data_IF_641843912143
#
_entry.id   IF_641843912143
#
_cell.length_a   1.000
_cell.length_b   1.000
_cell.length_c   1.000
_cell.angle_alpha   90.00
_cell.angle_beta   90.00
_cell.angle_gamma   90.00
#
_symmetry.space_group_name_H-M   'P 1'
#
loop_
_entity.id
_entity.type
_entity.pdbx_description
1 polymer ?
#
# COMPACT_ATOMS: atom_id res chain seq x y z
N UNK A 1 -0.65 -14.37 1.33
CA UNK A 1 0.29 -13.63 1.50
C UNK A 1 -0.34 -12.84 3.55
N UNK A 2 -0.16 -13.58 4.41
CA UNK A 2 -0.86 -12.81 5.70
C UNK A 2 0.00 -12.45 6.53
N UNK A 3 -0.35 -11.49 7.32
CA UNK A 3 0.29 -10.14 8.20
C UNK A 3 0.73 -10.95 9.45
N UNK A 4 2.06 -10.71 9.49
CA UNK A 4 2.70 -10.96 11.10
C UNK A 4 2.59 -9.76 11.85
N UNK A 5 1.85 -9.72 12.82
CA UNK A 5 1.25 -8.75 13.82
C UNK A 5 2.76 -8.57 14.93
N UNK A 6 3.16 -7.06 14.89
CA UNK A 6 4.40 -6.50 15.77
C UNK A 6 5.38 -6.48 14.56
N UNK A 7 5.45 -6.66 13.42
CA UNK A 7 6.54 -7.31 12.79
C UNK A 7 6.98 -6.38 11.72
N UNK A 8 5.89 -5.00 11.33
CA UNK A 8 6.28 -3.91 10.79
C UNK A 8 6.81 -2.45 11.30
N UNK A 9 7.54 -1.75 10.66
CA UNK A 9 7.81 -0.75 11.72
C UNK A 9 8.53 0.45 10.54
N UNK A 10 8.58 1.56 11.12
CA UNK A 10 8.84 2.74 10.06
C UNK A 10 9.79 3.45 11.37
N UNK A 11 10.84 4.23 11.03
CA UNK A 11 11.19 5.13 11.44
C UNK A 11 10.95 6.32 12.30
N UNK A 12 10.68 7.32 13.18
CA UNK A 12 10.00 8.48 13.47
C UNK A 12 9.82 9.14 12.43
N UNK A 13 10.60 9.83 11.39
CA UNK A 13 10.66 10.66 10.41
C UNK A 13 10.42 10.24 9.22
N UNK A 14 10.51 8.96 9.01
CA UNK A 14 9.92 8.73 7.67
C UNK A 14 8.52 9.30 7.20
N UNK A 15 8.70 9.00 6.25
CA UNK A 15 7.40 8.95 5.11
C UNK A 15 6.74 7.83 4.51
N UNK A 16 5.49 7.73 4.69
CA UNK A 16 5.00 6.48 4.19
C UNK A 16 3.83 6.92 2.53
N UNK A 17 4.40 6.36 1.59
CA UNK A 17 3.35 6.26 0.77
C UNK A 17 2.44 5.33 0.14
N UNK A 18 1.33 5.42 0.02
CA UNK A 18 0.32 4.62 -0.43
C UNK A 18 0.15 4.86 -2.14
N UNK A 19 0.16 3.91 -3.21
CA UNK A 19 -0.12 4.13 -4.40
C UNK A 19 -0.10 3.58 -5.36
N UNK A 20 -0.98 3.35 -5.95
CA UNK A 20 -1.97 2.27 -7.04
C UNK A 20 -0.81 1.90 -8.44
N UNK A 21 -1.10 0.74 -8.44
CA UNK A 21 0.10 0.55 -10.17
C UNK A 21 -0.68 1.42 -11.34
N UNK A 22 0.35 2.37 -11.60
CA UNK A 22 0.15 2.70 -12.63
C UNK A 22 0.85 2.41 -14.09
N UNK A 23 -0.35 2.49 -15.12
CA UNK A 23 0.02 1.64 -16.67
C UNK A 23 0.48 2.89 -17.64
N UNK A 24 1.19 3.19 -18.18
CA UNK A 24 0.94 3.87 -19.40
C UNK A 24 1.52 3.05 -20.58
N UNK A 25 0.83 2.69 -21.92
CA UNK A 25 0.90 2.07 -22.89
C UNK A 25 1.16 1.85 -24.38
N UNK A 26 1.67 1.93 -24.99
CA UNK A 26 1.75 2.31 -26.58
C UNK A 26 1.55 1.01 -27.35
N UNK A 27 0.82 1.29 -28.52
CA UNK A 27 0.82 0.02 -28.85
C UNK A 27 -1.04 -0.21 -29.99
N UNK A 28 -1.30 -1.46 -30.24
CA UNK A 28 -2.16 -1.50 -31.15
C UNK A 28 -3.30 -1.71 -30.08
N UNK A 29 -4.62 -0.81 -30.15
CA UNK A 29 -5.97 -0.87 -29.56
C UNK A 29 -6.33 -1.74 -28.89
N UNK A 30 -5.76 -3.46 -29.62
CA UNK A 30 -5.92 -4.51 -28.99
C UNK A 30 -4.66 -4.85 -27.94
N UNK A 31 -3.81 -4.61 -28.17
CA UNK A 31 -2.74 -4.97 -26.99
C UNK A 31 -2.92 -3.75 -25.70
N UNK A 32 -3.05 -2.49 -25.66
CA UNK A 32 -3.64 -1.54 -25.05
C UNK A 32 -4.52 -2.28 -23.95
N UNK A 33 -6.09 -2.27 -25.02
CA UNK A 33 -7.02 -2.82 -24.06
C UNK A 33 -6.59 -3.87 -23.00
N UNK A 34 -5.84 -5.04 -23.87
CA UNK A 34 -5.69 -5.99 -22.76
C UNK A 34 -4.69 -6.00 -21.76
N UNK A 35 -3.43 -4.84 -21.84
CA UNK A 35 -2.79 -4.38 -20.77
C UNK A 35 -3.60 -3.88 -19.76
N UNK A 36 -4.95 -2.74 -19.68
CA UNK A 36 -6.13 -2.01 -19.24
C UNK A 36 -6.06 -2.95 -18.58
N UNK A 37 -6.58 -3.94 -18.84
CA UNK A 37 -7.49 -4.87 -18.22
C UNK A 37 -6.45 -5.46 -17.13
N UNK A 38 -5.39 -6.41 -17.46
CA UNK A 38 -4.55 -6.87 -16.36
C UNK A 38 -4.14 -5.43 -14.82
N UNK A 39 -3.58 -4.08 -15.88
CA UNK A 39 -4.03 -3.31 -15.06
C UNK A 39 -5.13 -3.14 -13.59
N UNK A 40 -6.15 -3.06 -14.19
CA UNK A 40 -7.44 -3.35 -13.69
C UNK A 40 -7.37 -4.62 -12.56
N UNK A 41 -7.65 -5.52 -12.79
CA UNK A 41 -6.82 -6.94 -12.17
C UNK A 41 -5.79 -6.53 -11.11
N UNK A 42 -4.68 -6.07 -11.49
CA UNK A 42 -3.88 -6.26 -10.55
C UNK A 42 -4.18 -5.22 -9.40
N UNK A 43 -5.06 -3.89 -9.45
CA UNK A 43 -5.46 -3.39 -9.16
C UNK A 43 -6.30 -3.55 -7.65
N UNK A 44 -7.30 -4.20 -7.95
CA UNK A 44 -8.14 -5.09 -7.17
C UNK A 44 -7.07 -6.05 -6.11
N UNK A 45 -6.33 -6.88 -6.77
CA UNK A 45 -5.99 -7.73 -6.27
C UNK A 45 -5.05 -7.25 -5.15
N UNK A 46 -4.42 -6.30 -5.61
CA UNK A 46 -3.70 -5.08 -4.18
C UNK A 46 -4.51 -4.28 -3.28
N UNK A 47 -5.15 -3.82 -3.58
CA UNK A 47 -6.21 -3.65 -2.95
C UNK A 47 -7.06 -4.07 -1.79
N UNK A 48 -6.99 -5.25 -2.13
CA UNK A 48 -7.76 -6.42 -1.43
C UNK A 48 -6.52 -7.10 -0.22
N UNK A 49 -4.86 -7.19 -0.93
CA UNK A 49 -4.15 -7.28 0.14
C UNK A 49 -3.96 -5.77 1.14
N UNK A 50 -4.00 -4.53 0.62
CA UNK A 50 -3.75 -3.95 1.68
C UNK A 50 -4.80 -3.78 2.67
N UNK A 51 -6.28 -3.53 2.45
CA UNK A 51 -7.49 -4.26 3.24
C UNK A 51 -6.84 -5.36 3.97
N UNK A 52 -6.41 -6.31 3.75
CA UNK A 52 -6.20 -7.39 4.62
C UNK A 52 -5.27 -6.74 5.77
N UNK A 53 -4.26 -6.40 5.10
CA UNK A 53 -3.13 -6.29 6.09
C UNK A 53 -3.30 -5.04 6.89
N UNK A 54 -4.07 -3.57 6.20
CA UNK A 54 -4.70 -2.67 6.96
C UNK A 54 -5.26 -2.86 8.12
N UNK A 55 -6.08 -3.56 7.55
CA UNK A 55 -7.94 -3.49 8.51
C UNK A 55 -8.31 -3.02 7.83
N UNK A 56 -8.15 -2.18 7.01
CA UNK A 56 -9.33 -0.64 6.30
C UNK A 56 -10.24 -1.84 5.08
N UNK A 57 -11.12 -1.22 4.76
CA UNK A 57 -11.98 -1.78 3.82
C UNK A 57 -11.47 -1.74 2.47
N UNK A 58 -11.88 -2.30 1.32
CA UNK A 58 -11.40 -2.66 -0.17
C UNK A 58 -11.80 -1.44 -0.67
N UNK A 59 -12.83 -0.55 -0.40
CA UNK A 59 -13.36 0.88 -0.77
C UNK A 59 -12.51 2.02 -0.07
N UNK A 60 -12.09 1.95 1.05
CA UNK A 60 -11.23 2.85 1.51
C UNK A 60 -9.73 3.07 1.21
N UNK A 61 -9.48 1.57 1.20
CA UNK A 61 -8.01 1.37 -0.02
C UNK A 61 -8.25 2.44 -0.90
N UNK A 62 -8.91 1.82 -1.80
CA UNK A 62 -9.52 2.52 -3.39
C UNK A 62 -9.26 3.92 -3.60
N UNK A 63 -9.71 4.66 -2.46
CA UNK A 63 -9.97 5.91 -2.27
C UNK A 63 -8.93 6.29 -1.59
N UNK A 64 -7.82 5.81 -1.04
CA UNK A 64 -6.86 6.39 -0.89
C UNK A 64 -5.58 5.93 -1.31
N UNK A 65 -5.47 5.03 -2.26
CA UNK A 65 -4.78 5.10 -3.12
C UNK A 65 -5.12 5.29 -4.80
N UNK A 66 -6.00 5.75 -4.93
CA UNK A 66 -6.50 6.85 -6.30
C UNK A 66 -5.51 7.76 -6.76
N UNK A 67 -4.89 8.68 -5.71
CA UNK A 67 -3.70 9.27 -5.66
C UNK A 67 -2.53 9.06 -5.42
N UNK A 68 -1.53 9.23 -5.21
CA UNK A 68 -0.24 8.92 -4.03
C UNK A 68 -0.69 9.78 -2.54
N UNK A 69 -0.51 9.34 -1.70
CA UNK A 69 -1.27 9.25 -0.45
C UNK A 69 -0.02 9.49 0.43
N UNK A 70 0.49 10.33 1.03
CA UNK A 70 1.42 10.23 1.89
C UNK A 70 1.34 10.21 3.56
N UNK A 71 1.99 9.74 3.86
CA UNK A 71 1.63 9.24 5.52
C UNK A 71 2.93 9.61 6.54
N UNK A 72 2.58 10.51 7.47
CA UNK A 72 4.19 10.50 8.44
C UNK A 72 3.64 8.61 9.69
N UNK A 73 5.00 8.71 9.94
CA UNK A 73 5.23 7.58 10.77
C UNK A 73 3.81 7.25 11.98
N UNK A 74 3.69 8.53 12.47
CA UNK A 74 2.09 7.90 13.08
C UNK A 74 1.26 7.68 12.62
N UNK A 75 0.87 7.85 11.01
CA UNK A 75 -0.31 8.42 11.02
C UNK A 75 -0.31 6.81 9.90
N UNK A 76 0.79 5.88 9.23
CA UNK A 76 0.93 4.77 9.24
C UNK A 76 0.78 3.92 10.07
N UNK A 77 0.76 4.24 11.33
CA UNK A 77 0.37 3.46 12.62
C UNK A 77 -1.19 3.25 12.52
N UNK A 78 -1.45 4.64 12.53
CA UNK A 78 -2.96 4.29 12.43
C UNK A 78 -3.74 3.84 11.57
N UNK A 79 -3.13 3.95 10.39
CA UNK A 79 -3.90 3.21 9.19
C UNK A 79 -3.47 1.67 8.91
N UNK A 80 -2.77 1.49 9.92
CA UNK A 80 -2.31 -0.22 9.95
C UNK A 80 -1.47 -0.37 8.80
N UNK A 81 -0.55 0.48 8.38
CA UNK A 81 0.47 0.04 7.24
C UNK A 81 2.05 -0.34 8.25
N UNK A 82 1.94 -0.23 8.79
CA UNK A 82 2.98 -0.73 9.82
C UNK A 82 2.55 -0.73 11.15
N UNK A 83 2.93 -1.52 11.83
CA UNK A 83 2.75 -2.25 13.42
C UNK A 83 3.36 -0.79 14.59
N UNK A 84 4.91 -0.12 14.33
CA UNK A 84 5.33 0.50 15.88
C UNK A 84 6.13 1.46 14.77
N UNK A 85 6.22 2.33 15.22
CA UNK A 85 7.56 3.50 15.09
C UNK A 85 8.09 3.02 16.00
N UNK A 86 9.98 3.02 15.68
CA UNK A 86 11.44 3.00 16.37
C UNK A 86 11.47 4.13 16.47
N UNK A 87 12.22 4.47 17.20
CA UNK A 87 13.50 5.82 17.62
C UNK A 87 14.44 5.19 17.04
N UNK A 88 15.22 4.23 17.09
CA UNK A 88 16.44 3.85 16.59
C UNK A 88 16.42 2.28 16.01
N UNK A 89 17.28 1.56 15.90
CA UNK A 89 17.94 0.30 15.40
C UNK A 89 17.39 -1.01 16.28
N UNK A 90 17.97 -0.60 17.39
CA UNK A 90 17.87 -1.58 18.93
C UNK A 90 16.72 -1.90 19.33
N UNK A 91 15.94 -0.82 18.68
CA UNK A 91 14.46 -1.24 19.36
C UNK A 91 13.88 -2.74 18.43
N UNK A 92 14.57 -2.42 16.98
CA UNK A 92 13.60 -3.63 15.78
C UNK A 92 14.34 -4.87 16.87
N UNK A 93 14.97 -5.13 17.54
CA UNK A 93 15.44 -6.46 18.02
C UNK A 93 14.23 -6.91 19.66
N UNK A 94 14.04 -5.80 20.37
CA UNK A 94 12.81 -6.58 20.92
C UNK A 94 11.82 -7.11 20.53
#
# INVERSE_FOLDING_TARGET
MTRELGKRYCLPNSRVMIHQPMGGFQGQASDVEIHAKEILYLRGRLNEMLAQHTGQSVETIARDTDRDNFMSADEAVKYGLVDNVLSNRADAKK
#
